data_IF_420026734713
#
_entry.id   IF_420026734713
#
_cell.length_a   1.000
_cell.length_b   1.000
_cell.length_c   1.000
_cell.angle_alpha   90.00
_cell.angle_beta   90.00
_cell.angle_gamma   90.00
#
_symmetry.space_group_name_H-M   'P 1'
#
loop_
_entity.id
_entity.type
_entity.pdbx_description
1 polymer ?
#
# COMPACT_ATOMS: atom_id res chain seq x y z
N UNK A 1 12.06 -12.08 14.28
CA UNK A 1 10.59 -13.24 13.28
C UNK A 1 10.14 -13.90 14.46
N UNK A 2 9.97 -14.42 15.54
CA UNK A 2 9.39 -15.07 16.43
C UNK A 2 8.02 -14.01 17.07
N UNK A 3 8.71 -12.97 18.09
CA UNK A 3 7.68 -11.61 17.97
C UNK A 3 6.91 -11.21 17.29
N UNK A 4 7.04 -10.95 15.72
CA UNK A 4 6.40 -11.01 14.55
C UNK A 4 5.21 -11.71 14.44
N UNK A 5 5.73 -12.64 14.18
CA UNK A 5 4.67 -13.98 14.15
C UNK A 5 3.87 -14.00 15.48
N UNK A 6 4.11 -13.88 16.18
CA UNK A 6 3.34 -13.71 17.59
C UNK A 6 2.35 -12.39 17.53
N UNK A 7 3.41 -11.07 17.04
CA UNK A 7 1.99 -10.11 16.42
C UNK A 7 0.95 -10.60 15.01
N UNK A 8 1.26 -11.40 14.76
CA UNK A 8 0.55 -11.47 13.30
C UNK A 8 -0.71 -12.39 14.05
N UNK A 9 -0.11 -13.96 14.83
CA UNK A 9 -1.13 -14.67 15.90
C UNK A 9 -2.49 -13.46 16.27
N UNK A 10 -1.79 -12.29 17.20
CA UNK A 10 -2.39 -11.68 18.26
C UNK A 10 -3.75 -10.76 17.12
N UNK A 11 -3.15 -10.40 15.58
CA UNK A 11 -3.79 -9.79 14.97
C UNK A 11 -4.90 -10.65 14.09
N UNK A 12 -4.63 -12.04 13.96
CA UNK A 12 -5.68 -12.40 12.92
C UNK A 12 -6.82 -13.42 13.92
N UNK A 13 -5.70 -13.52 15.30
CA UNK A 13 -6.90 -13.48 16.34
C UNK A 13 -8.40 -12.67 16.83
N UNK A 14 -7.98 -11.54 16.76
CA UNK A 14 -8.64 -10.25 17.12
C UNK A 14 -9.72 -9.84 15.89
N UNK A 15 -9.10 -10.17 14.66
CA UNK A 15 -9.23 -9.82 13.00
C UNK A 15 -10.78 -11.25 13.33
N UNK A 16 -10.73 -12.24 13.38
CA UNK A 16 -11.36 -13.61 13.88
C UNK A 16 -12.45 -12.97 14.50
N UNK A 17 -12.21 -13.01 15.63
CA UNK A 17 -13.67 -12.43 16.82
C UNK A 17 -14.39 -11.25 16.25
N UNK A 18 -13.73 -10.21 15.55
CA UNK A 18 -15.11 -9.00 14.75
C UNK A 18 -15.39 -9.47 13.75
N UNK A 19 -14.93 -10.53 12.94
CA UNK A 19 -15.42 -11.53 11.84
C UNK A 19 -16.11 -11.49 12.41
N UNK A 20 -16.36 -12.78 13.54
CA UNK A 20 -17.44 -13.23 14.34
C UNK A 20 -18.84 -12.80 14.30
N UNK A 21 -18.15 -11.07 14.99
CA UNK A 21 -19.14 -10.78 15.56
C UNK A 21 -19.85 -9.87 14.72
N UNK A 22 -19.40 -9.97 13.10
CA UNK A 22 -20.00 -9.06 12.24
C UNK A 22 -19.50 -7.92 12.31
N UNK A 23 -18.89 -7.07 12.73
CA UNK A 23 -18.09 -5.91 12.68
C UNK A 23 -17.18 -5.91 11.50
N UNK A 24 -16.24 -6.40 11.59
CA UNK A 24 -15.49 -6.75 10.43
C UNK A 24 -16.05 -7.90 9.31
N UNK A 25 -16.91 -7.99 8.62
CA UNK A 25 -17.67 -9.23 7.91
C UNK A 25 -16.29 -9.25 6.73
N UNK A 26 -15.17 -7.94 6.36
CA UNK A 26 -14.55 -8.93 5.13
C UNK A 26 -13.25 -8.17 5.51
N UNK A 27 -11.91 -8.29 4.49
CA UNK A 27 -10.62 -7.38 4.79
C UNK A 27 -9.54 -8.22 4.95
N UNK A 28 -8.36 -7.38 5.20
CA UNK A 28 -6.97 -8.33 5.68
C UNK A 28 -6.74 -7.95 6.92
N UNK A 29 -5.83 -8.62 7.17
CA UNK A 29 -4.73 -8.34 8.39
C UNK A 29 -3.34 -7.46 7.75
N UNK A 30 -3.36 -6.41 7.71
CA UNK A 30 -2.09 -5.40 7.17
C UNK A 30 -0.85 -6.03 8.11
N UNK A 31 0.65 -6.42 7.27
CA UNK A 31 1.65 -6.82 7.58
C UNK A 31 2.65 -5.57 6.95
N UNK A 32 4.09 -5.67 7.65
CA UNK A 32 4.99 -5.45 6.84
C UNK A 32 6.31 -6.67 6.78
N UNK A 33 7.56 -6.23 6.59
CA UNK A 33 8.59 -7.06 6.73
C UNK A 33 9.20 -6.77 8.27
N UNK A 34 9.24 -5.60 9.18
CA UNK A 34 9.39 -5.13 9.77
C UNK A 34 11.10 -4.67 10.36
N UNK A 35 11.25 -4.75 8.65
CA UNK A 35 12.90 -4.55 8.75
C UNK A 35 13.00 -2.94 7.72
N UNK A 36 14.40 -2.10 8.17
CA UNK A 36 14.50 -1.40 7.67
C UNK A 36 15.19 -1.41 5.94
N UNK A 37 15.23 -0.16 5.28
CA UNK A 37 15.84 -0.23 3.82
C UNK A 37 17.45 -0.75 4.10
N UNK A 38 17.88 -0.04 4.62
CA UNK A 38 19.70 -0.02 4.76
C UNK A 38 20.16 -1.62 5.68
N UNK A 39 19.48 -1.94 6.58
CA UNK A 39 19.89 -3.55 7.07
C UNK A 39 19.82 -4.35 6.47
N UNK A 40 18.32 -4.06 4.81
CA UNK A 40 18.37 -5.08 3.69
C UNK A 40 19.26 -5.31 2.84
N UNK A 41 19.65 -3.76 2.83
CA UNK A 41 20.48 -3.73 1.23
C UNK A 41 22.30 -4.34 1.75
N UNK A 42 22.09 -5.13 3.05
CA UNK A 42 23.64 -5.25 2.86
C UNK A 42 23.76 -7.00 2.60
N UNK A 43 21.86 -7.85 2.25
CA UNK A 43 22.13 -9.28 1.48
C UNK A 43 21.15 -9.31 1.24
N UNK A 44 20.76 -8.23 0.06
CA UNK A 44 19.34 -8.44 -0.70
C UNK A 44 18.43 -9.40 -0.53
N UNK A 45 19.21 -10.64 -1.50
CA UNK A 45 18.98 -12.13 -1.88
C UNK A 45 18.49 -12.80 -0.52
N UNK A 46 19.30 -12.65 0.15
CA UNK A 46 18.91 -13.59 1.96
C UNK A 46 18.28 -12.97 2.60
N UNK A 47 17.93 -11.82 2.50
CA UNK A 47 17.37 -10.76 3.55
C UNK A 47 15.21 -11.54 2.82
N UNK A 48 15.43 -11.16 1.46
CA UNK A 48 14.29 -11.48 0.81
C UNK A 48 14.01 -12.65 1.01
N UNK A 49 14.68 -13.52 1.10
CA UNK A 49 14.60 -15.32 1.43
C UNK A 49 14.28 -15.24 2.94
N UNK A 50 14.74 -14.23 4.00
CA UNK A 50 14.50 -14.87 5.19
C UNK A 50 12.74 -13.83 5.47
N UNK A 51 12.32 -12.82 5.20
CA UNK A 51 11.04 -12.11 4.52
C UNK A 51 10.14 -13.42 4.74
N UNK A 52 10.49 -13.66 2.98
CA UNK A 52 9.73 -14.85 2.32
C UNK A 52 9.64 -16.02 3.40
N UNK A 53 10.31 -16.41 3.76
CA UNK A 53 10.39 -18.07 5.17
C UNK A 53 9.26 -17.44 5.79
N UNK A 54 9.23 -16.13 6.52
CA UNK A 54 8.50 -15.79 7.33
C UNK A 54 7.32 -15.24 7.62
N UNK A 55 6.67 -14.56 6.20
CA UNK A 55 5.39 -14.42 5.38
C UNK A 55 5.03 -15.75 5.07
N UNK A 56 5.59 -16.92 4.80
CA UNK A 56 4.83 -18.13 4.77
C UNK A 56 4.47 -18.24 5.68
N UNK A 57 5.33 -18.78 6.87
CA UNK A 57 4.55 -19.04 8.40
C UNK A 57 3.54 -18.07 8.93
N UNK A 58 3.70 -16.89 8.18
CA UNK A 58 2.71 -15.97 8.79
C UNK A 58 1.27 -16.26 8.26
N UNK A 59 1.45 -16.52 7.27
CA UNK A 59 0.25 -17.18 5.92
C UNK A 59 -0.21 -18.63 6.85
N UNK A 60 0.13 -19.58 7.26
CA UNK A 60 0.06 -20.59 8.25
C UNK A 60 -1.03 -20.15 9.29
N UNK A 61 -0.59 -18.54 9.71
CA UNK A 61 -0.65 -18.20 10.63
C UNK A 61 -2.33 -17.67 10.37
N UNK A 62 -2.57 -17.19 9.27
CA UNK A 62 -3.89 -16.39 8.88
C UNK A 62 -4.66 -17.50 8.25
N UNK A 63 -4.48 -18.60 7.84
CA UNK A 63 -4.87 -20.11 7.75
C UNK A 63 -5.94 -20.74 9.13
N UNK A 64 -5.24 -20.56 9.64
CA UNK A 64 -5.56 -21.20 11.19
C UNK A 64 -6.50 -20.26 11.79
N UNK A 65 -6.29 -19.50 11.26
CA UNK A 65 -7.50 -18.24 11.84
C UNK A 65 -8.94 -17.63 10.89
N UNK A 66 -8.90 -18.60 9.12
CA UNK A 66 -9.46 -18.23 8.25
C UNK A 66 -9.53 -16.45 7.51
N UNK A 67 -8.38 -15.58 8.09
CA UNK A 67 -8.09 -14.49 7.80
C UNK A 67 -6.97 -14.36 6.38
N UNK A 68 -6.84 -13.23 5.77
CA UNK A 68 -5.77 -13.25 4.54
C UNK A 68 -5.06 -11.97 5.57
N UNK A 69 -3.74 -11.59 4.56
CA UNK A 69 -2.65 -10.93 4.97
C UNK A 69 -3.08 -9.98 3.62
N UNK A 70 -2.81 -9.05 3.72
CA UNK A 70 -1.80 -7.84 2.93
C UNK A 70 -0.67 -7.26 3.76
N UNK A 71 0.11 -7.42 2.76
CA UNK A 71 1.80 -6.46 2.23
C UNK A 71 1.38 -5.51 1.95
N UNK A 72 1.71 -4.28 2.90
CA UNK A 72 1.53 -2.78 2.30
C UNK A 72 2.59 -2.51 2.02
N UNK A 73 2.45 -1.63 0.93
CA UNK A 73 3.61 -1.27 -0.23
C UNK A 73 4.51 0.09 0.39
N UNK A 74 4.50 0.94 1.18
CA UNK A 74 5.28 1.21 2.45
C UNK A 74 6.28 1.29 1.97
N UNK A 75 7.11 2.48 1.69
CA UNK A 75 8.09 2.55 1.02
C UNK A 75 9.65 2.29 1.83
N UNK A 76 9.42 2.65 3.09
CA UNK A 76 10.06 2.44 4.29
C UNK A 76 10.51 1.04 4.57
N UNK A 77 9.76 -0.16 4.22
CA UNK A 77 10.04 -1.65 4.41
C UNK A 77 11.23 -2.48 3.90
N UNK A 78 12.30 -2.88 4.12
CA UNK A 78 13.09 -3.80 3.19
C UNK A 78 12.70 -4.66 2.91
N UNK A 79 12.93 -5.26 1.63
CA UNK A 79 12.60 -6.62 0.74
C UNK A 79 10.50 -6.13 0.21
N UNK A 80 10.51 -4.47 0.79
CA UNK A 80 8.73 -4.05 0.31
C UNK A 80 9.24 -2.92 -0.38
N UNK A 81 10.41 -2.40 -0.50
CA UNK A 81 10.48 -0.83 -0.73
C UNK A 81 10.67 -0.53 -1.98
N UNK A 82 10.16 -1.57 -3.15
CA UNK A 82 9.91 -1.00 -4.44
C UNK A 82 9.02 -2.27 -5.36
N UNK A 83 8.49 -1.80 -6.50
CA UNK A 83 7.82 -2.80 -6.82
C UNK A 83 8.19 -4.21 -7.74
N UNK A 84 9.10 -3.94 -7.70
CA UNK A 84 10.00 -5.02 -8.51
C UNK A 84 10.23 -6.50 -7.24
N UNK A 85 10.74 -5.49 -6.12
CA UNK A 85 10.78 -6.51 -4.58
C UNK A 85 10.01 -7.00 -4.22
N UNK A 86 8.71 -6.00 -4.06
CA UNK A 86 7.44 -6.30 -4.04
C UNK A 86 7.15 -7.65 -4.78
N UNK A 87 6.73 -7.76 -5.59
CA UNK A 87 6.98 -8.86 -6.87
C UNK A 87 7.40 -9.80 -6.49
N UNK A 88 8.72 -9.60 -6.40
CA UNK A 88 10.19 -10.93 -6.25
C UNK A 88 9.11 -11.13 -4.96
N UNK A 89 8.89 -10.48 -3.74
CA UNK A 89 8.70 -10.85 -2.35
C UNK A 89 7.47 -12.24 -2.03
N UNK A 90 6.07 -11.67 -3.60
CA UNK A 90 4.80 -12.09 -2.95
C UNK A 90 4.99 -13.70 -3.91
N UNK A 91 5.96 -13.75 -5.26
CA UNK A 91 5.91 -14.46 -5.76
C UNK A 91 6.97 -16.07 -5.01
N UNK A 92 7.80 -15.57 -4.13
CA UNK A 92 8.98 -15.93 -3.14
C UNK A 92 8.13 -16.75 -2.52
N UNK A 93 6.60 -15.75 -1.64
CA UNK A 93 5.81 -16.58 -0.52
C UNK A 93 5.76 -17.45 -1.13
N UNK A 94 4.69 -17.57 -2.26
CA UNK A 94 3.83 -18.66 -2.95
C UNK A 94 2.58 -18.65 -2.31
N UNK A 95 1.66 -17.93 -1.66
CA UNK A 95 0.56 -18.00 -1.05
C UNK A 95 -0.52 -17.22 -2.24
N UNK A 96 -1.04 -17.12 -2.99
CA UNK A 96 -1.34 -15.52 -3.70
C UNK A 96 -3.07 -15.80 -3.28
N UNK A 97 -3.77 -16.76 -2.49
CA UNK A 97 -4.74 -17.02 -1.74
C UNK A 97 -5.07 -16.34 -0.53
N UNK A 98 -4.01 -16.26 0.35
CA UNK A 98 -3.94 -15.88 1.75
C UNK A 98 -3.18 -14.79 1.43
N UNK A 99 -2.28 -14.33 1.21
CA UNK A 99 -1.28 -12.76 0.97
C UNK A 99 -1.43 -12.47 -0.23
N UNK A 100 -1.86 -10.89 0.16
CA UNK A 100 -1.61 -10.33 -1.19
C UNK A 100 -0.83 -9.08 -1.00
N UNK A 101 -1.32 -7.77 -1.96
CA UNK A 101 -0.72 -6.84 -1.84
C UNK A 101 -1.51 -5.69 -1.00
N UNK A 102 -1.31 -4.71 -0.19
CA UNK A 102 -1.98 -3.12 0.14
C UNK A 102 -1.30 -2.20 -0.62
N UNK A 103 -2.10 -1.42 -1.89
CA UNK A 103 -1.64 -0.52 -2.40
C UNK A 103 -2.46 0.50 -1.24
N UNK A 104 -1.09 1.11 -1.36
CA UNK A 104 -0.94 2.84 -0.60
C UNK A 104 -0.49 3.64 -2.07
N UNK A 105 -1.68 4.93 -2.24
CA UNK A 105 -1.11 5.35 -3.24
C UNK A 105 -0.44 6.82 -3.32
N UNK A 106 -0.07 7.18 -1.78
CA UNK A 106 1.17 7.80 -1.76
C UNK A 106 2.31 7.38 -1.42
N UNK A 107 2.40 5.96 -0.81
CA UNK A 107 3.42 5.32 -0.90
C UNK A 107 3.85 4.59 -2.61
N UNK A 108 3.29 4.21 -3.03
CA UNK A 108 3.44 3.60 -4.69
C UNK A 108 3.70 4.77 -5.89
N UNK A 109 3.14 5.70 -5.13
CA UNK A 109 3.66 6.81 -6.39
C UNK A 109 5.35 6.93 -5.74
N UNK A 110 5.85 7.01 -4.88
CA UNK A 110 7.29 7.05 -4.65
C UNK A 110 8.23 5.77 -5.27
N UNK A 111 7.20 4.20 -5.51
CA UNK A 111 7.72 3.04 -5.95
C UNK A 111 8.08 3.84 -7.68
N UNK A 112 7.21 4.72 -8.30
CA UNK A 112 7.65 5.14 -9.68
C UNK A 112 8.79 5.61 -9.99
N UNK A 113 8.68 6.93 -8.78
CA UNK A 113 10.47 7.57 -8.12
C UNK A 113 11.41 6.78 -8.08
N UNK A 114 11.22 5.16 -7.79
CA UNK A 114 12.72 4.52 -6.95
C UNK A 114 12.80 5.01 -5.90
N UNK A 115 12.17 5.97 -5.30
CA UNK A 115 12.82 6.47 -4.33
C UNK A 115 13.80 5.71 -3.15
N UNK A 116 13.71 4.64 -2.49
CA UNK A 116 14.44 3.71 -2.18
C UNK A 116 15.57 2.87 -2.53
N UNK A 117 15.13 2.73 -3.55
CA UNK A 117 15.55 1.76 -5.20
C UNK A 117 15.54 2.31 -6.67
N UNK A 118 16.38 3.57 -6.52
CA UNK A 118 16.97 4.08 -7.84
C UNK A 118 17.31 3.04 -8.77
N UNK A 119 17.00 1.99 -8.89
CA UNK A 119 17.53 0.33 -10.06
C UNK A 119 16.14 0.07 -10.79
N UNK A 120 15.09 0.34 -9.88
CA UNK A 120 13.83 -0.19 -10.30
C UNK A 120 12.99 1.21 -10.40
N UNK A 121 13.68 2.03 -10.46
CA UNK A 121 12.89 3.28 -10.77
C UNK A 121 11.87 3.23 -12.34
N UNK A 122 10.68 3.94 -12.55
CA UNK A 122 10.08 4.17 -13.81
C UNK A 122 10.27 5.08 -14.31
N UNK A 123 10.33 6.62 -13.35
CA UNK A 123 10.27 8.24 -13.29
C UNK A 123 11.47 8.03 -12.17
N UNK A 124 12.32 9.33 -13.05
CA UNK A 124 13.63 9.69 -12.34
C UNK A 124 13.15 10.68 -11.26
N UNK A 125 13.49 10.67 -10.00
CA UNK A 125 13.42 11.21 -8.66
C UNK A 125 13.05 12.97 -8.66
N UNK A 126 13.57 13.61 -9.92
CA UNK A 126 13.53 14.61 -10.33
C UNK A 126 12.89 15.07 -11.08
N UNK A 127 11.77 13.69 -11.48
CA UNK A 127 10.82 13.86 -13.07
C UNK A 127 9.49 15.13 -12.10
N UNK A 128 9.64 16.03 -13.73
CA UNK A 128 8.75 17.37 -13.68
C UNK A 128 7.57 16.94 -13.94
N UNK A 129 6.37 16.91 -13.05
CA UNK A 129 5.08 16.76 -12.79
C UNK A 129 4.23 17.22 -13.68
N UNK A 130 4.96 18.18 -14.87
CA UNK A 130 4.25 18.71 -16.13
C UNK A 130 3.75 18.02 -16.93
N UNK A 131 4.11 17.25 -17.24
CA UNK A 131 4.01 15.91 -18.21
C UNK A 131 3.54 15.02 -17.07
N UNK A 132 1.98 15.67 -17.07
CA UNK A 132 0.80 14.23 -16.67
C UNK A 132 0.59 13.12 -17.48
N UNK A 133 0.81 13.01 -19.15
CA UNK A 133 0.47 11.70 -20.24
C UNK A 133 1.98 10.74 -19.45
N UNK A 134 2.95 11.71 -19.10
CA UNK A 134 4.40 10.51 -19.10
C UNK A 134 3.71 9.83 -17.57
N UNK A 135 3.66 10.62 -16.73
CA UNK A 135 3.30 10.79 -15.44
C UNK A 135 2.35 9.22 -15.13
N UNK A 136 1.15 9.15 -15.90
CA UNK A 136 0.25 8.36 -16.11
C UNK A 136 0.57 7.37 -16.99
N UNK A 137 1.66 7.78 -17.75
CA UNK A 137 1.94 5.95 -18.82
C UNK A 137 2.82 5.32 -17.34
N UNK A 138 3.68 6.11 -16.53
CA UNK A 138 4.84 5.33 -15.78
C UNK A 138 3.62 4.58 -14.56
N UNK A 139 2.26 5.64 -13.71
CA UNK A 139 1.81 4.90 -12.89
C UNK A 139 0.85 3.63 -13.27
N UNK A 140 0.22 3.72 -14.75
CA UNK A 140 -0.17 2.32 -15.40
C UNK A 140 0.70 1.12 -15.49
N UNK A 141 2.32 1.77 -15.97
CA UNK A 141 3.26 0.66 -15.78
C UNK A 141 3.09 0.05 -14.29
N UNK A 142 3.23 0.44 -13.17
CA UNK A 142 3.35 0.26 -12.21
C UNK A 142 1.98 -0.41 -11.49
N UNK A 143 0.59 0.54 -11.71
CA UNK A 143 -0.46 -0.62 -11.25
C UNK A 143 -0.63 -1.69 -12.05
N UNK A 144 -0.12 -1.81 -13.10
CA UNK A 144 -0.78 -3.13 -14.15
C UNK A 144 0.49 -3.90 -13.61
N UNK A 145 1.37 -3.77 -12.85
CA UNK A 145 2.44 -4.84 -12.39
C UNK A 145 1.77 -5.53 -11.09
N UNK A 146 1.20 -4.90 -10.23
CA UNK A 146 1.00 -4.72 -8.72
C UNK A 146 -0.49 -5.35 -8.34
N UNK A 147 -1.35 -4.84 -9.76
CA UNK A 147 -3.31 -5.14 -9.91
C UNK A 147 -3.41 -6.22 -8.92
N UNK A 148 -2.45 -7.46 -10.13
CA UNK A 148 -2.91 -8.81 -9.57
C UNK A 148 -2.72 -9.30 -8.44
N UNK A 149 -1.98 -8.68 -7.67
CA UNK A 149 -1.89 -9.11 -6.02
C UNK A 149 -2.48 -8.75 -5.52
N UNK A 150 -3.08 -7.19 -5.91
CA UNK A 150 -3.69 -6.13 -4.83
C UNK A 150 -5.49 -6.70 -4.52
N UNK A 151 -5.02 -6.63 -3.11
CA UNK A 151 -6.57 -6.79 -2.37
C UNK A 151 -6.78 -5.78 -1.82
N UNK A 152 -6.09 -4.68 -1.26
CA UNK A 152 -6.55 -3.39 -0.27
C UNK A 152 -6.44 -2.52 -1.18
N UNK A 153 -6.78 -1.42 -0.67
CA UNK A 153 -6.45 0.11 -1.62
C UNK A 153 -6.74 1.20 -0.32
N UNK A 154 -5.41 1.80 -0.14
CA UNK A 154 -5.24 2.93 0.80
C UNK A 154 -5.48 4.02 -0.26
N UNK A 155 -6.68 4.94 -0.26
CA UNK A 155 -6.76 6.16 -1.21
C UNK A 155 -6.04 7.38 0.03
N UNK A 156 -4.47 7.83 -1.49
CA UNK A 156 -3.88 8.86 -0.38
C UNK A 156 -3.41 9.76 -1.34
N UNK A 157 -3.29 10.98 -1.26
CA UNK A 157 -1.99 11.76 -1.47
C UNK A 157 -0.64 11.94 -1.05
N UNK A 158 0.15 12.57 -2.06
CA UNK A 158 1.00 12.68 -1.32
C UNK A 158 2.15 13.89 -2.70
N UNK A 159 2.92 14.34 -2.14
CA UNK A 159 3.58 15.77 -2.81
C UNK A 159 4.93 15.08 -3.35
N UNK A 160 5.02 14.20 -3.66
CA UNK A 160 6.34 13.35 -4.23
C UNK A 160 7.29 13.32 -3.52
N UNK A 161 7.16 13.85 -2.21
CA UNK A 161 8.44 13.48 -1.35
C UNK A 161 8.02 12.96 -0.32
N UNK A 162 9.27 12.09 0.79
CA UNK A 162 9.85 11.53 1.63
C UNK A 162 9.26 11.82 3.28
N UNK A 163 8.77 11.83 4.52
CA UNK A 163 9.22 12.07 5.65
C UNK A 163 9.55 10.94 6.69
N UNK A 164 10.77 11.43 7.40
CA UNK A 164 11.49 10.75 8.24
C UNK A 164 10.68 10.88 9.89
N UNK A 165 10.43 9.68 10.19
CA UNK A 165 10.33 9.98 11.67
C UNK A 165 10.38 8.16 12.36
N UNK A 166 11.17 8.88 13.75
CA UNK A 166 10.89 7.19 14.26
C UNK A 166 11.67 6.26 13.80
N UNK A 167 11.52 4.81 13.05
CA UNK A 167 11.85 4.13 12.49
C UNK A 167 11.56 4.07 11.26
N UNK A 168 11.29 5.27 10.84
CA UNK A 168 10.39 5.47 9.15
C UNK A 168 11.60 6.45 8.44
N UNK A 169 12.73 6.11 8.49
CA UNK A 169 13.64 7.29 7.57
C UNK A 169 13.32 7.89 7.10
N UNK A 170 12.94 6.70 5.47
CA UNK A 170 12.16 7.46 4.17
C UNK A 170 11.07 6.95 4.12
N UNK A 171 10.27 6.98 4.83
CA UNK A 171 8.14 6.79 4.17
C UNK A 171 7.92 7.83 3.48
N UNK A 172 6.69 7.27 3.00
CA UNK A 172 5.83 8.19 1.91
C UNK A 172 4.98 9.30 2.43
N UNK A 173 5.51 10.43 2.33
CA UNK A 173 5.00 12.07 3.02
C UNK A 173 3.21 11.59 2.54
N UNK A 174 2.56 11.08 3.37
CA UNK A 174 1.26 11.56 3.28
C UNK A 174 1.09 13.41 3.44
N UNK A 175 -0.03 13.89 2.08
CA UNK A 175 -0.56 15.53 2.67
C UNK A 175 -2.09 15.14 2.12
N UNK A 176 -2.42 16.33 2.19
CA UNK A 176 -4.10 16.11 2.30
C UNK A 176 -4.38 16.50 1.09
N UNK A 177 -6.06 15.71 0.90
CA UNK A 177 -6.45 15.94 -0.10
C UNK A 177 -6.74 16.84 -1.21
N UNK A 178 -6.80 18.09 -1.21
CA UNK A 178 -6.64 19.26 -1.75
C UNK A 178 -5.25 20.30 -1.26
N UNK A 179 -3.96 19.39 -1.17
CA UNK A 179 -2.61 20.02 -0.75
C UNK A 179 -2.26 20.51 -2.26
N UNK A 180 -2.22 21.80 -2.29
CA UNK A 180 -2.00 22.52 -3.77
C UNK A 180 -0.61 21.49 -4.12
N UNK A 181 -0.11 20.85 -3.90
CA UNK A 181 1.41 20.52 -4.47
C UNK A 181 1.46 18.97 -4.46
N UNK A 182 -0.28 18.32 -3.94
CA UNK A 182 -0.18 16.91 -4.20
C UNK A 182 -0.51 16.78 -5.76
N UNK A 183 0.24 15.43 -6.28
CA UNK A 183 0.95 14.83 -7.25
C UNK A 183 -0.35 13.84 -8.11
N UNK A 184 -0.99 13.56 -7.03
CA UNK A 184 -1.59 12.81 -7.85
C UNK A 184 -3.75 13.22 -8.32
N UNK A 185 -4.16 13.19 -8.98
CA UNK A 185 -5.47 13.33 -9.29
C UNK A 185 -6.39 12.17 -8.84
N UNK A 186 -6.62 12.10 -7.32
CA UNK A 186 -6.49 10.99 -6.78
C UNK A 186 -7.88 10.20 -7.30
N UNK A 187 -9.11 10.53 -7.60
CA UNK A 187 -10.17 10.12 -8.18
C UNK A 187 -9.45 8.77 -9.72
N UNK A 188 -8.67 9.76 -10.49
CA UNK A 188 -8.17 9.43 -11.60
C UNK A 188 -7.02 8.31 -11.35
N UNK A 189 -6.28 8.50 -10.53
CA UNK A 189 -5.27 7.84 -10.28
C UNK A 189 -5.36 6.05 -9.22
N UNK A 190 -6.72 6.46 -8.71
CA UNK A 190 -7.23 5.44 -8.00
C UNK A 190 -7.88 4.21 -9.02
N UNK A 191 -8.42 5.25 -10.02
CA UNK A 191 -9.01 3.70 -11.14
C UNK A 191 -7.75 3.14 -11.35
N UNK A 192 -6.99 3.19 -11.78
CA UNK A 192 -5.65 2.02 -11.90
C UNK A 192 -5.49 1.06 -11.16
N UNK A 193 -5.86 1.04 -10.16
CA UNK A 193 -5.51 0.31 -9.22
C UNK A 193 -7.29 -0.76 -9.01
N UNK A 194 -8.12 0.08 -9.73
CA UNK A 194 -9.62 -0.38 -9.24
C UNK A 194 -10.20 -1.15 -10.73
N UNK A 195 -9.71 -0.74 -12.00
CA UNK A 195 -9.41 -1.23 -13.01
C UNK A 195 -8.95 -1.66 -13.82
N UNK A 196 -9.30 -3.02 -14.69
CA UNK A 196 -8.66 -3.87 -15.60
C UNK A 196 -7.81 -3.24 -16.78
N UNK A 197 -7.41 -3.88 -17.62
CA UNK A 197 -6.51 -3.54 -18.87
C UNK A 197 -7.89 -2.51 -19.56
N UNK A 198 -8.71 -3.76 -19.73
CA UNK A 198 -10.40 -3.27 -20.30
C UNK A 198 -11.19 -2.38 -19.96
N UNK A 199 -10.50 -1.56 -18.57
CA UNK A 199 -11.35 -0.53 -18.34
C UNK A 199 -12.82 -0.71 -17.05
N UNK A 200 -12.46 -2.43 -16.71
CA UNK A 200 -13.90 -2.92 -15.92
C UNK A 200 -13.07 -2.71 -14.94
N UNK A 201 -14.43 -2.90 -13.76
CA UNK A 201 -14.13 -2.45 -12.61
C UNK A 201 -13.94 -4.49 -11.62
N UNK A 202 -12.67 -4.18 -11.08
CA UNK A 202 -11.93 -5.87 -10.70
C UNK A 202 -12.91 -6.18 -9.46
N UNK A 203 -13.33 -5.21 -8.69
CA UNK A 203 -14.33 -5.56 -7.57
C UNK A 203 -13.45 -6.80 -6.50
N UNK A 204 -12.11 -6.39 -6.57
CA UNK A 204 -11.57 -7.34 -5.60
C UNK A 204 -10.71 -6.83 -3.58
N UNK A 205 -11.04 -5.33 -4.11
CA UNK A 205 -11.37 -4.70 -2.87
C UNK A 205 -12.48 -4.72 -2.90
N UNK A 206 -12.45 -4.46 -1.50
CA UNK A 206 -14.19 -4.58 -0.87
C UNK A 206 -14.54 -3.28 -0.43
N UNK A 207 -13.52 -2.77 0.61
CA UNK A 207 -13.80 -1.72 1.42
C UNK A 207 -12.44 -0.56 0.58
N UNK A 208 -12.95 0.76 0.35
CA UNK A 208 -11.72 1.75 0.41
C UNK A 208 -11.49 2.48 1.48
N UNK A 209 -10.20 2.86 2.24
CA UNK A 209 -9.39 3.19 3.29
C UNK A 209 -9.37 4.84 2.45
N UNK A 210 -9.30 5.63 3.59
CA UNK A 210 -8.58 6.62 2.89
C UNK A 210 -7.29 6.41 4.19
N UNK A 211 -6.09 7.09 3.47
CA UNK A 211 -4.39 7.16 4.72
C UNK A 211 -4.23 8.38 4.56
N UNK A 212 -4.27 8.90 5.91
CA UNK A 212 -3.92 10.05 6.04
C UNK A 212 -2.52 10.12 7.01
N UNK A 213 -1.42 8.93 7.47
CA UNK A 213 -0.83 8.81 8.15
C UNK A 213 0.16 9.81 8.28
N UNK A 214 0.89 10.57 9.36
CA UNK A 214 1.51 11.38 9.79
C UNK A 214 1.05 12.88 9.65
N UNK A 215 -0.17 13.09 9.64
CA UNK A 215 -0.93 14.22 9.89
C UNK A 215 -1.00 14.74 11.39
N UNK A 216 -0.24 15.96 11.39
CA UNK A 216 -0.30 16.83 12.81
C UNK A 216 -1.34 16.88 13.65
N UNK A 217 -1.34 16.65 14.62
CA UNK A 217 -2.87 16.69 14.93
C UNK A 217 -3.70 17.85 15.19
N UNK A 218 -3.14 19.52 14.74
CA UNK A 218 -3.66 20.32 14.42
C UNK A 218 -4.56 20.45 13.41
N UNK A 219 -4.10 19.34 12.12
CA UNK A 219 -4.78 19.31 10.93
C UNK A 219 -6.33 18.70 10.88
N UNK A 220 -5.51 17.06 12.01
CA UNK A 220 -7.37 16.27 12.43
C UNK A 220 -7.89 16.88 13.24
N UNK A 221 -7.49 18.24 13.80
CA UNK A 221 -8.89 18.80 14.86
C UNK A 221 -9.87 19.39 13.90
N UNK A 222 -9.60 20.01 12.61
CA UNK A 222 -10.22 20.81 11.87
C UNK A 222 -10.92 19.89 10.96
N UNK A 223 -12.84 20.00 11.30
CA UNK A 223 -13.74 20.11 10.29
C UNK A 223 -13.44 19.41 9.27
N UNK A 224 -13.04 20.80 8.86
CA UNK A 224 -12.94 21.03 6.92
C UNK A 224 -11.92 19.81 6.31
N UNK A 225 -10.78 19.39 7.03
CA UNK A 225 -9.89 18.23 6.91
C UNK A 225 -11.22 16.93 6.53
N UNK A 226 -11.77 16.32 7.19
CA UNK A 226 -12.66 15.24 7.26
C UNK A 226 -13.60 15.88 5.81
N UNK A 227 -14.12 16.86 6.25
CA UNK A 227 -15.33 17.20 5.01
C UNK A 227 -14.09 16.76 3.47
N UNK A 228 -13.29 17.36 3.48
CA UNK A 228 -12.43 17.11 2.25
C UNK A 228 -12.06 15.89 1.74
N UNK A 229 -11.51 15.32 2.65
CA UNK A 229 -11.49 13.78 2.43
C UNK A 229 -12.42 12.86 2.48
N UNK A 230 -13.49 13.33 2.61
CA UNK A 230 -14.88 12.45 2.65
C UNK A 230 -15.47 12.81 1.18
N UNK A 231 -15.20 14.36 0.95
CA UNK A 231 -15.67 14.74 -0.80
C UNK A 231 -14.92 13.63 -1.53
N UNK A 232 -13.56 13.75 -1.25
CA UNK A 232 -12.60 12.94 -2.19
C UNK A 232 -12.55 11.52 -2.09
N UNK A 233 -13.23 11.21 -1.42
CA UNK A 233 -13.85 9.33 -1.07
C UNK A 233 -14.66 9.42 -1.91
N UNK A 234 -15.98 10.54 -1.99
CA UNK A 234 -17.48 10.02 -2.69
C UNK A 234 -16.92 9.97 -4.28
N UNK A 235 -16.22 11.36 -4.33
CA UNK A 235 -15.62 11.49 -5.63
C UNK A 235 -14.99 10.08 -6.61
N UNK A 236 -13.76 9.44 -5.86
CA UNK A 236 -13.07 8.07 -5.69
C UNK A 236 -14.63 7.21 -6.19
N UNK A 237 -15.86 7.11 -5.31
CA UNK A 237 -16.55 6.12 -5.28
C UNK A 237 -17.55 6.40 -6.16
N UNK A 238 -17.60 7.53 -7.28
CA UNK A 238 -18.71 7.51 -8.07
C UNK A 238 -17.79 7.68 -9.24
N UNK A 239 -17.11 7.85 -9.43
CA UNK A 239 -16.20 7.84 -10.33
C UNK A 239 -15.75 6.16 -11.12
N UNK A 240 -16.21 5.29 -9.72
CA UNK A 240 -15.66 3.43 -10.48
C UNK A 240 -17.05 2.82 -10.19
N UNK A 241 -17.90 3.62 -9.36
CA UNK A 241 -19.21 2.84 -9.05
C UNK A 241 -18.93 1.52 -7.86
N UNK A 242 -18.44 2.35 -6.71
CA UNK A 242 -18.12 1.14 -6.01
C UNK A 242 -19.52 1.55 -4.58
N UNK A 243 -20.17 0.17 -4.82
CA UNK A 243 -20.87 0.73 -3.41
C UNK A 243 -20.80 -1.29 -3.00
N UNK A 244 -21.07 -0.93 -1.48
CA UNK A 244 -20.90 -2.57 -1.18
C UNK A 244 -22.72 -2.33 -0.39
#
# INVERSE_FOLDING_TARGET
RRLFLDQVRKGCRVAEVLRKLGVRPNGAVRIDSAGGVEPWLEDPEGNQKKIAKTFREACDIAEDHGERLAAEGEICWGGMHSWRRMIQLLEMVDRPNVLGFQADMAHTLLYVLGYNAPEDAILPQDFDFGDPQRFDEAYRQLTDALRPWTIDLHIAQNDATVHGSGSHDKTGRHCLATDPNGKLDIPRHAGYWLRDAAGQVTRRIRHLCWDGCMFPNKVMMKRRTWNDILETMIAVRDAHGWQE
#
